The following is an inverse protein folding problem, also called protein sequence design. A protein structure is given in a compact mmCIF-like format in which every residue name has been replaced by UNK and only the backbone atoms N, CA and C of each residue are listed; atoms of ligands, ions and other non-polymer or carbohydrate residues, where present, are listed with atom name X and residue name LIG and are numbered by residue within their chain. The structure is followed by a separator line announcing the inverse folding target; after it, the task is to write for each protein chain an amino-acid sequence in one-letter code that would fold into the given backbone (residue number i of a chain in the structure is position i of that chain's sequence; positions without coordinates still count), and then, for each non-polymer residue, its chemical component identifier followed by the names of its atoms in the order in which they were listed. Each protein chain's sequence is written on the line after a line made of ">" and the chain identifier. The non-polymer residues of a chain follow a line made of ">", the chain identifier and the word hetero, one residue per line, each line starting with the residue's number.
data_IF_762551925173
#
_entry.id   IF_762551925173
#
_cell.length_a   1.000
_cell.length_b   1.000
_cell.length_c   1.000
_cell.angle_alpha   90.00
_cell.angle_beta   90.00
_cell.angle_gamma   90.00
#
_symmetry.space_group_name_H-M   'P 1'
#
loop_
_entity.id
_entity.type
_entity.pdbx_description
1 polymer ?
#
# COMPACT_ATOMS: atom_id res chain seq x y z
N UNK A 1 -7.34 43.65 56.88
CA UNK A 1 -8.32 44.46 57.49
C UNK A 1 -9.03 45.28 56.11
N UNK A 2 -9.78 45.40 55.56
CA UNK A 2 -11.15 44.57 56.20
C UNK A 2 -12.10 44.22 54.67
N UNK A 3 -13.03 43.10 55.02
CA UNK A 3 -13.56 42.81 53.78
C UNK A 3 -15.12 43.75 53.35
N UNK A 4 -15.29 44.25 52.22
CA UNK A 4 -16.82 43.94 51.87
C UNK A 4 -17.52 43.82 50.78
N UNK A 5 -18.23 42.99 50.88
CA UNK A 5 -19.04 42.22 49.99
C UNK A 5 -20.00 43.13 49.36
N UNK A 6 -20.50 42.96 48.15
CA UNK A 6 -22.10 43.05 47.56
C UNK A 6 -22.98 41.97 47.30
N UNK A 7 -24.12 41.87 48.00
CA UNK A 7 -24.83 40.65 47.56
C UNK A 7 -26.43 40.93 47.25
N UNK A 8 -26.95 40.49 46.38
CA UNK A 8 -28.04 40.49 45.85
C UNK A 8 -29.01 38.83 46.12
N UNK A 9 -28.90 38.18 46.92
CA UNK A 9 -30.51 37.64 47.39
C UNK A 9 -30.99 37.06 46.26
N UNK A 10 -31.25 35.84 46.60
CA UNK A 10 -32.54 35.35 47.99
C UNK A 10 -34.04 35.62 46.41
N UNK A 11 -35.02 34.59 46.47
CA UNK A 11 -35.44 33.40 47.47
C UNK A 11 -35.60 32.28 46.43
N UNK A 12 -36.29 31.15 47.06
CA UNK A 12 -37.24 29.93 48.47
C UNK A 12 -36.40 29.18 48.47
N UNK A 13 -36.87 28.25 49.52
CA UNK A 13 -36.22 27.07 49.53
C UNK A 13 -37.16 26.37 50.05
N UNK A 14 -37.37 24.36 49.93
CA UNK A 14 -38.10 23.90 50.43
C UNK A 14 -37.45 22.38 50.75
N UNK A 15 -37.05 21.97 51.74
CA UNK A 15 -36.45 20.83 52.52
C UNK A 15 -37.37 19.53 52.63
N UNK A 16 -37.29 17.92 52.22
CA UNK A 16 -38.00 17.19 52.62
C UNK A 16 -36.28 16.43 52.65
N UNK A 17 -35.92 15.27 53.53
CA UNK A 17 -35.07 14.12 53.11
C UNK A 17 -36.53 13.19 53.90
N UNK A 18 -36.36 12.08 52.86
CA UNK A 18 -36.87 10.75 53.20
C UNK A 18 -35.83 9.29 52.57
N UNK A 19 -34.88 8.90 53.30
CA UNK A 19 -34.98 7.91 52.48
C UNK A 19 -35.93 6.60 52.51
N UNK A 20 -35.97 6.32 51.36
CA UNK A 20 -36.30 4.38 51.26
C UNK A 20 -35.39 3.80 50.30
N UNK A 21 -34.71 2.60 50.87
CA UNK A 21 -34.14 1.45 50.23
C UNK A 21 -35.33 0.85 49.86
N UNK A 22 -35.50 0.83 48.50
CA UNK A 22 -35.78 -0.26 47.76
C UNK A 22 -35.27 -0.67 46.90
N UNK A 23 -34.78 -2.38 47.64
CA UNK A 23 -34.12 -2.90 46.85
C UNK A 23 -34.83 -3.76 45.38
N UNK A 24 -34.37 -3.07 44.24
CA UNK A 24 -34.91 -3.87 43.26
C UNK A 24 -33.71 -4.53 43.05
N UNK A 25 -34.29 -5.92 42.50
CA UNK A 25 -33.03 -7.30 42.26
C UNK A 25 -33.82 -7.51 40.90
N UNK A 26 -32.75 -6.37 40.05
CA UNK A 26 -32.46 -6.97 39.02
C UNK A 26 -32.37 -7.82 38.33
N UNK A 27 -33.21 -9.43 38.06
CA UNK A 27 -32.19 -10.84 37.75
C UNK A 27 -32.12 -10.27 36.13
N UNK A 28 -30.27 -10.16 36.01
CA UNK A 28 -29.82 -9.83 34.86
C UNK A 28 -29.80 -11.40 34.10
N UNK A 29 -30.88 -11.20 33.25
CA UNK A 29 -31.21 -12.29 32.37
C UNK A 29 -29.78 -12.22 31.27
N UNK A 30 -29.07 -13.31 31.43
CA UNK A 30 -28.26 -13.25 30.43
C UNK A 30 -28.48 -13.53 29.04
N UNK A 31 -28.95 -13.08 28.41
CA UNK A 31 -29.14 -12.26 27.09
C UNK A 31 -27.74 -12.85 26.19
N UNK A 32 -28.02 -14.14 25.47
CA UNK A 32 -26.27 -14.30 24.87
C UNK A 32 -26.34 -13.31 23.61
N UNK A 33 -25.30 -12.08 23.51
CA UNK A 33 -25.28 -11.06 22.84
C UNK A 33 -24.69 -11.89 21.80
N UNK A 34 -25.23 -11.84 20.61
CA UNK A 34 -24.37 -12.32 19.29
C UNK A 34 -23.49 -11.33 18.41
N UNK A 35 -22.10 -11.48 19.56
CA UNK A 35 -21.00 -10.77 19.31
C UNK A 35 -20.84 -10.56 17.24
N UNK A 36 -21.69 -9.22 16.90
CA UNK A 36 -21.20 -9.00 15.76
C UNK A 36 -19.90 -9.55 14.73
N UNK A 37 -19.42 -10.70 14.27
CA UNK A 37 -18.18 -10.95 13.64
C UNK A 37 -17.43 -9.94 12.99
N UNK A 38 -16.93 -9.35 13.43
CA UNK A 38 -15.99 -8.42 12.28
C UNK A 38 -16.02 -8.85 10.70
N UNK A 39 -15.98 -8.38 9.86
CA UNK A 39 -16.31 -8.97 8.91
C UNK A 39 -14.34 -9.90 8.32
N UNK A 40 -14.89 -10.66 7.57
CA UNK A 40 -13.76 -11.84 7.71
C UNK A 40 -12.84 -10.93 6.68
N UNK A 41 -11.57 -11.00 6.66
CA UNK A 41 -10.49 -10.68 5.58
C UNK A 41 -10.87 -11.39 4.53
N UNK A 42 -11.04 -10.67 3.40
CA UNK A 42 -10.84 -11.21 1.86
C UNK A 42 -10.35 -12.89 1.95
N UNK A 43 -10.69 -13.56 1.64
CA UNK A 43 -10.01 -14.95 1.56
C UNK A 43 -8.93 -14.84 -0.04
N UNK A 44 -7.97 -14.76 0.11
CA UNK A 44 -6.87 -15.24 -1.01
C UNK A 44 -7.16 -15.74 -1.99
N UNK A 45 -7.08 -15.21 -3.36
CA UNK A 45 -7.85 -15.76 -4.70
C UNK A 45 -6.76 -16.58 -5.13
N UNK A 46 -5.10 -16.74 -4.90
CA UNK A 46 -4.33 -17.30 -5.46
C UNK A 46 -3.68 -17.46 -4.34
N UNK A 47 -2.65 -18.57 -4.37
CA UNK A 47 -1.33 -18.63 -3.02
C UNK A 47 0.01 -18.93 -3.54
N UNK A 48 0.01 -17.87 -4.40
CA UNK A 48 1.91 -17.90 -5.73
C UNK A 48 2.36 -17.35 -4.67
N UNK A 49 2.15 -16.62 -3.77
CA UNK A 49 2.82 -15.78 -1.89
C UNK A 49 2.16 -16.82 -0.93
N UNK A 50 1.68 -17.82 -0.94
CA UNK A 50 1.49 -18.50 0.94
C UNK A 50 2.84 -18.85 1.43
N UNK A 51 2.35 -18.46 2.59
CA UNK A 51 3.11 -18.28 3.58
C UNK A 51 4.42 -17.43 3.17
N UNK A 52 4.73 -16.51 2.86
CA UNK A 52 5.58 -15.58 2.53
C UNK A 52 4.82 -14.42 3.31
N UNK A 53 6.28 -13.41 3.77
CA UNK A 53 5.82 -12.09 4.23
C UNK A 53 6.70 -11.45 3.53
N UNK A 54 5.41 -9.94 3.18
CA UNK A 54 6.09 -9.11 2.45
C UNK A 54 6.45 -7.98 3.31
N UNK A 55 7.14 -7.09 3.41
CA UNK A 55 7.28 -5.93 3.69
C UNK A 55 7.12 -4.73 3.01
N UNK A 56 6.15 -3.89 3.48
CA UNK A 56 6.26 -2.72 2.91
C UNK A 56 6.24 -1.30 3.43
N UNK A 57 6.79 -0.30 3.38
CA UNK A 57 7.21 0.62 3.93
C UNK A 57 6.38 2.12 2.85
N UNK A 58 5.52 2.58 3.12
CA UNK A 58 5.07 3.73 2.26
C UNK A 58 5.78 5.22 3.34
N UNK A 59 6.46 5.37 2.19
CA UNK A 59 7.61 6.52 2.65
C UNK A 59 6.65 7.88 3.47
N UNK A 60 7.21 8.12 4.23
CA UNK A 60 7.07 9.27 5.41
C UNK A 60 5.95 9.08 5.96
N UNK A 61 5.25 10.30 6.47
CA UNK A 61 3.75 9.96 7.40
C UNK A 61 2.93 11.43 7.74
N UNK A 62 2.09 11.22 7.58
CA UNK A 62 0.79 12.35 7.44
C UNK A 62 1.09 13.40 8.93
N UNK A 63 1.89 12.90 10.11
CA UNK A 63 1.78 13.88 11.04
C UNK A 63 3.05 13.63 11.88
N UNK A 64 4.21 14.66 12.54
CA UNK A 64 4.93 14.50 13.21
C UNK A 64 4.36 13.56 14.73
N UNK A 65 2.98 13.94 15.43
CA UNK A 65 2.55 13.67 16.48
C UNK A 65 3.32 13.76 17.38
N UNK A 66 3.91 15.18 17.60
CA UNK A 66 4.93 15.46 18.58
C UNK A 66 6.50 15.17 18.82
N UNK A 67 6.76 14.22 17.67
CA UNK A 67 7.79 13.67 17.77
C UNK A 67 8.76 14.34 16.80
N UNK A 68 10.14 14.78 17.19
CA UNK A 68 11.04 15.67 16.36
C UNK A 68 11.96 14.82 15.10
N UNK A 69 11.56 15.23 13.71
CA UNK A 69 11.44 14.69 12.78
C UNK A 69 12.95 14.67 12.14
N UNK A 70 13.75 16.21 13.20
CA UNK A 70 15.27 15.86 13.18
C UNK A 70 16.36 15.36 13.81
N UNK A 71 15.35 14.67 14.86
CA UNK A 71 16.17 13.96 15.78
C UNK A 71 16.90 12.66 15.62
N UNK A 72 18.57 13.00 15.48
CA UNK A 72 19.52 12.31 14.49
C UNK A 72 19.36 10.91 14.90
N UNK A 73 19.09 9.97 14.05
CA UNK A 73 19.14 8.94 14.08
C UNK A 73 20.51 8.07 13.11
N UNK A 74 21.14 6.39 13.48
CA UNK A 74 22.06 6.27 12.53
C UNK A 74 21.61 5.99 10.81
N UNK A 75 22.50 6.16 9.94
CA UNK A 75 22.54 6.26 8.95
C UNK A 75 22.99 4.94 8.33
N UNK A 76 23.31 3.93 9.28
CA UNK A 76 23.88 2.66 8.46
C UNK A 76 25.11 2.81 7.94
N UNK A 77 25.51 3.96 8.09
CA UNK A 77 27.17 3.83 7.69
C UNK A 77 28.55 4.54 8.61
N UNK A 78 27.91 4.97 10.02
CA UNK A 78 28.82 5.28 10.74
C UNK A 78 28.15 6.35 10.87
N UNK A 79 27.76 7.36 10.50
CA UNK A 79 26.91 8.85 10.52
C UNK A 79 25.81 8.56 11.16
N UNK A 80 24.68 10.14 11.13
CA UNK A 80 23.81 10.30 11.16
C UNK A 80 22.80 10.66 10.24
N UNK A 81 21.67 10.84 10.73
CA UNK A 81 20.67 11.69 9.72
C UNK A 81 19.24 12.05 10.49
N UNK A 82 18.37 13.03 9.68
CA UNK A 82 17.21 13.42 10.08
C UNK A 82 16.56 11.99 10.58
N UNK A 83 15.72 11.80 11.50
CA UNK A 83 14.83 10.50 11.89
C UNK A 83 14.24 10.52 10.79
N UNK A 84 13.37 11.53 10.10
CA UNK A 84 12.28 11.51 8.78
C UNK A 84 12.50 12.89 8.21
N UNK A 85 11.52 13.30 7.29
CA UNK A 85 11.29 14.28 6.39
C UNK A 85 9.83 14.40 6.18
N UNK A 86 9.27 15.37 5.85
CA UNK A 86 8.15 15.76 5.65
C UNK A 86 7.29 14.80 4.09
N UNK A 87 8.56 14.47 3.49
CA UNK A 87 8.41 13.51 2.32
C UNK A 87 7.82 15.33 1.37
N UNK A 88 7.90 15.11 -0.31
CA UNK A 88 7.43 16.23 -0.77
C UNK A 88 6.15 16.86 -1.44
N UNK A 89 5.77 17.94 -1.69
CA UNK A 89 4.50 17.93 -2.67
C UNK A 89 4.46 18.41 -3.58
N UNK A 90 3.94 17.16 -4.69
CA UNK A 90 3.29 17.62 -6.03
C UNK A 90 2.79 18.77 -5.99
N UNK A 91 3.15 19.17 -7.61
CA UNK A 91 2.91 20.56 -8.01
C UNK A 91 1.31 20.79 -8.41
N UNK A 92 0.62 19.51 -8.25
CA UNK A 92 -1.18 19.30 -7.88
C UNK A 92 -1.41 19.93 -6.33
N UNK A 93 -0.67 19.75 -5.83
CA UNK A 93 -0.59 19.34 -4.13
C UNK A 93 -0.71 18.41 -3.41
N UNK A 94 -0.76 17.11 -3.86
CA UNK A 94 -0.63 15.71 -3.54
C UNK A 94 0.73 15.97 -2.62
N UNK A 95 0.81 15.34 -1.12
CA UNK A 95 1.25 15.18 -0.20
C UNK A 95 1.99 13.45 -0.94
N UNK A 96 3.51 13.49 -0.55
CA UNK A 96 4.34 12.17 -0.82
C UNK A 96 3.62 11.36 0.21
N UNK A 97 3.66 11.44 1.37
CA UNK A 97 3.33 10.26 2.02
C UNK A 97 1.51 9.69 1.79
N UNK A 98 1.04 10.52 1.26
CA UNK A 98 -0.68 10.20 0.93
C UNK A 98 -0.74 9.47 -0.68
N UNK A 99 0.21 9.74 -1.23
CA UNK A 99 0.12 9.09 -2.52
C UNK A 99 0.91 7.50 -2.28
N UNK A 100 2.30 7.73 -1.72
CA UNK A 100 2.99 6.48 -1.06
C UNK A 100 1.52 5.24 -0.37
N UNK A 101 0.95 6.17 0.72
CA UNK A 101 0.13 5.07 1.40
C UNK A 101 -1.19 4.32 0.48
N UNK A 102 -1.44 5.22 -0.24
CA UNK A 102 -2.94 5.24 -1.03
C UNK A 102 -2.36 3.71 -2.35
N UNK A 103 -1.38 4.02 -2.56
CA UNK A 103 -0.19 3.03 -3.42
C UNK A 103 -0.29 1.64 -2.79
N UNK A 104 0.78 2.13 -1.61
CA UNK A 104 0.76 1.06 -0.41
C UNK A 104 -0.61 0.11 -0.43
N UNK A 105 -1.76 0.54 0.29
CA UNK A 105 -2.55 0.13 0.43
C UNK A 105 -3.67 -0.85 -0.98
N UNK A 106 -3.50 -0.69 -2.22
CA UNK A 106 -3.77 -1.18 -3.36
C UNK A 106 -2.61 -2.68 -4.00
N UNK A 107 -1.27 -2.56 -3.28
CA UNK A 107 0.03 -3.53 -3.34
C UNK A 107 -0.23 -4.29 -2.59
N UNK A 108 -0.81 -3.80 -0.97
CA UNK A 108 -1.11 -5.21 0.06
C UNK A 108 -2.41 -6.01 -0.09
N UNK A 109 -3.62 -5.18 -0.70
CA UNK A 109 -4.20 -6.10 -1.07
C UNK A 109 -4.24 -6.99 -2.09
N UNK A 110 -3.39 -6.59 -3.28
CA UNK A 110 -2.85 -7.61 -4.18
C UNK A 110 -1.94 -8.68 -3.77
N UNK A 111 -1.28 -7.97 -3.34
CA UNK A 111 -0.28 -9.20 -1.99
C UNK A 111 -1.27 -10.10 -1.40
N UNK A 112 -1.82 -9.93 -0.54
CA UNK A 112 -2.76 -10.49 0.11
C UNK A 112 -3.80 -11.60 -0.67
N UNK A 113 -4.14 -10.70 -1.47
CA UNK A 113 -4.95 -11.86 -2.75
C UNK A 113 -4.33 -13.22 -3.39
N UNK A 114 -3.08 -12.99 -2.89
CA UNK A 114 -1.92 -14.17 -3.48
C UNK A 114 -1.77 -14.74 -2.08
N UNK A 115 -1.65 -14.91 -0.93
CA UNK A 115 -1.96 -15.68 0.05
C UNK A 115 -0.48 -15.02 0.69
N UNK A 116 -0.09 -13.62 0.59
CA UNK A 116 0.78 -13.58 1.05
C UNK A 116 0.26 -12.94 2.96
N UNK A 117 1.19 -12.97 3.79
CA UNK A 117 1.20 -11.81 5.14
C UNK A 117 1.83 -10.74 4.28
N UNK A 118 1.11 -9.81 4.38
CA UNK A 118 1.59 -8.27 4.09
C UNK A 118 1.74 -7.39 5.79
N UNK A 119 2.74 -6.79 6.54
CA UNK A 119 3.55 -6.15 7.26
C UNK A 119 3.76 -4.77 6.49
N UNK A 120 3.42 -3.34 7.17
CA UNK A 120 3.23 -2.13 7.13
C UNK A 120 4.27 -1.75 7.91
N UNK A 121 4.98 -0.69 7.79
CA UNK A 121 6.28 0.30 8.45
C UNK A 121 5.02 0.91 9.30
N UNK A 122 4.00 1.29 8.79
CA UNK A 122 3.03 2.57 9.56
C UNK A 122 1.63 2.20 9.83
N UNK A 123 0.47 2.46 10.66
CA UNK A 123 -0.59 1.83 10.44
C UNK A 123 -1.63 3.09 9.64
N UNK A 124 -1.54 4.06 9.78
CA UNK A 124 -2.03 4.85 8.69
C UNK A 124 -1.40 6.03 7.84
N UNK A 125 -1.96 6.75 7.43
CA UNK A 125 -1.24 8.15 6.86
C UNK A 125 -1.79 9.64 7.77
N UNK A 126 -2.33 9.77 8.74
CA UNK A 126 -2.46 10.79 9.76
C UNK A 126 -1.71 11.05 11.32
N UNK A 127 -1.23 10.23 11.49
CA UNK A 127 -0.24 10.32 12.51
C UNK A 127 1.37 9.52 12.72
N UNK A 128 1.85 9.54 13.77
CA UNK A 128 3.42 9.33 13.50
C UNK A 128 3.56 7.88 12.90
N UNK A 129 4.83 7.55 12.24
CA UNK A 129 4.99 6.23 11.09
C UNK A 129 6.18 5.94 11.89
N UNK A 130 7.25 6.63 12.82
CA UNK A 130 8.71 6.23 13.05
C UNK A 130 10.12 6.49 12.56
N UNK A 131 10.63 6.56 12.64
CA UNK A 131 12.34 6.96 11.85
C UNK A 131 12.62 6.04 11.35
N UNK A 132 13.66 6.18 9.70
CA UNK A 132 14.33 5.12 9.45
C UNK A 132 14.82 4.01 9.36
N UNK A 133 15.18 4.86 10.50
CA UNK A 133 16.02 3.22 11.41
C UNK A 133 15.55 2.20 11.63
N UNK A 134 14.40 2.97 12.48
CA UNK A 134 12.78 2.19 13.59
C UNK A 134 12.54 1.07 12.03
N UNK A 135 12.19 1.67 11.29
CA UNK A 135 10.98 1.37 9.75
C UNK A 135 12.12 0.06 9.10
N UNK A 136 13.48 0.36 8.79
CA UNK A 136 14.33 -0.77 8.26
C UNK A 136 14.79 -1.74 9.41
N UNK A 137 14.71 -1.40 10.79
CA UNK A 137 14.50 -2.59 11.98
C UNK A 137 13.54 -3.23 11.93
N UNK A 138 12.48 -2.53 11.68
CA UNK A 138 11.03 -3.62 11.72
C UNK A 138 10.97 -4.55 10.27
N UNK A 139 10.90 -3.75 9.09
CA UNK A 139 11.50 -4.85 7.99
C UNK A 139 12.35 -5.76 8.44
N UNK A 140 14.07 -5.77 8.82
CA UNK A 140 14.56 -6.66 9.28
C UNK A 140 14.03 -7.35 10.07
N UNK A 141 13.12 -7.48 11.03
CA UNK A 141 12.44 -7.63 12.20
C UNK A 141 11.29 -8.43 11.21
N UNK A 142 10.73 -8.83 10.66
CA UNK A 142 9.54 -8.81 9.93
C UNK A 142 9.84 -10.38 9.40
N UNK A 143 10.87 -10.81 9.11
CA UNK A 143 11.39 -12.03 8.46
C UNK A 143 10.51 -12.34 6.82
N UNK A 144 10.84 -10.81 6.25
CA UNK A 144 9.62 -10.73 5.06
C UNK A 144 10.88 -11.40 3.67
N UNK A 145 10.25 -11.58 2.87
CA UNK A 145 10.94 -12.20 1.59
C UNK A 145 11.47 -11.37 0.69
N UNK A 146 10.56 -10.20 0.74
CA UNK A 146 11.52 -9.10 0.42
C UNK A 146 10.79 -7.62 1.13
N UNK A 147 11.50 -6.68 1.45
CA UNK A 147 11.26 -4.96 1.96
C UNK A 147 10.58 -4.33 0.89
N UNK A 148 9.62 -3.43 0.66
CA UNK A 148 9.78 -2.53 -0.36
C UNK A 148 9.17 -0.99 0.30
N UNK A 149 10.04 0.07 0.23
CA UNK A 149 10.29 0.93 0.36
C UNK A 149 9.19 1.62 -0.77
N UNK A 150 7.94 2.37 -0.42
CA UNK A 150 7.54 3.26 -1.85
C UNK A 150 7.74 4.65 -1.36
N UNK A 151 8.40 5.52 -2.86
CA UNK A 151 8.62 6.80 -2.63
C UNK A 151 7.57 7.63 -3.99
N UNK A 152 7.91 8.94 -4.23
CA UNK A 152 8.17 9.28 -4.98
C UNK A 152 8.96 10.87 -5.38
N UNK A 153 9.80 11.02 -5.80
CA UNK A 153 11.23 12.20 -5.61
C UNK A 153 10.00 13.34 -6.14
N UNK A 154 10.73 14.58 -5.92
CA UNK A 154 10.62 15.75 -6.34
C UNK A 154 11.67 16.89 -6.54
N UNK A 155 11.93 16.78 -7.80
CA UNK A 155 13.38 17.49 -8.44
C UNK A 155 13.33 18.60 -7.97
N UNK A 156 11.83 19.30 -8.04
CA UNK A 156 11.82 20.86 -7.55
C UNK A 156 10.61 21.40 -6.80
N UNK A 157 10.56 22.09 -6.56
CA UNK A 157 9.05 22.63 -5.59
C UNK A 157 7.88 22.86 -6.56
N UNK A 158 8.45 23.34 -7.98
CA UNK A 158 7.82 23.92 -9.32
C UNK A 158 7.42 22.88 -10.64
N UNK A 159 6.98 23.79 -10.95
CA UNK A 159 6.88 22.72 -12.32
C UNK A 159 7.90 22.49 -13.10
N UNK A 160 8.39 20.91 -13.55
CA UNK A 160 9.18 20.61 -14.36
C UNK A 160 8.59 19.49 -15.01
N UNK A 161 8.43 19.56 -16.30
CA UNK A 161 8.12 18.91 -17.55
C UNK A 161 8.69 17.93 -17.62
N UNK A 162 9.97 18.26 -17.96
CA UNK A 162 11.15 17.10 -18.47
C UNK A 162 11.70 16.58 -17.94
N UNK A 163 11.99 16.48 -16.25
CA UNK A 163 12.06 15.40 -15.07
C UNK A 163 10.82 14.64 -15.08
N UNK A 164 11.11 13.09 -15.47
CA UNK A 164 10.22 12.64 -15.41
C UNK A 164 10.70 11.05 -15.41
N UNK A 165 9.65 9.91 -14.76
CA UNK A 165 10.28 8.74 -14.79
C UNK A 165 10.66 7.97 -13.61
N UNK A 166 10.88 6.32 -13.23
CA UNK A 166 10.62 6.34 -12.05
C UNK A 166 12.63 5.38 -11.75
N UNK A 167 13.05 5.31 -10.94
CA UNK A 167 13.96 4.67 -10.59
C UNK A 167 13.86 3.65 -8.97
N UNK A 168 14.68 2.65 -8.91
CA UNK A 168 15.36 1.95 -7.53
C UNK A 168 16.53 2.50 -7.13
N UNK A 169 16.53 3.19 -5.83
CA UNK A 169 18.00 2.99 -5.27
C UNK A 169 18.50 1.88 -4.58
N UNK A 170 19.39 1.78 -4.61
CA UNK A 170 20.42 0.61 -3.97
C UNK A 170 21.89 1.33 -3.41
N UNK A 171 22.06 0.18 -1.99
CA UNK A 171 23.30 1.01 -1.54
C UNK A 171 24.48 0.91 -2.36
N UNK A 172 25.73 1.95 -2.14
CA UNK A 172 26.72 1.51 -2.67
C UNK A 172 27.59 0.46 -1.54
N UNK A 173 28.15 -0.34 -2.08
CA UNK A 173 28.85 -1.08 -1.61
C UNK A 173 30.75 -0.91 -1.40
N UNK A 174 31.56 -1.87 -0.14
CA UNK A 174 30.18 -2.36 0.92
C UNK A 174 29.56 -1.51 1.55
N UNK A 175 28.81 -1.89 2.60
CA UNK A 175 27.76 -1.77 3.54
C UNK A 175 28.85 -2.06 4.68
N UNK A 176 28.81 -1.48 6.24
CA UNK A 176 29.72 -1.65 6.96
C UNK A 176 28.89 -2.93 8.23
N UNK A 177 27.94 -2.89 7.88
CA UNK A 177 26.98 -3.59 8.62
C UNK A 177 26.85 -5.38 7.59
N UNK A 178 27.38 -6.29 8.04
CA UNK A 178 28.03 -7.41 7.39
C UNK A 178 26.95 -8.12 6.29
N UNK A 179 25.73 -8.31 7.31
CA UNK A 179 24.51 -9.07 7.22
C UNK A 179 23.61 -7.94 6.00
N UNK A 180 23.66 -6.88 6.58
CA UNK A 180 22.95 -5.88 5.18
C UNK A 180 23.89 -5.96 3.72
N UNK A 181 25.19 -5.74 4.32
CA UNK A 181 26.09 -5.56 3.25
C UNK A 181 25.98 -7.22 2.09
N UNK A 182 26.19 -8.14 2.74
CA UNK A 182 25.58 -9.40 1.75
C UNK A 182 24.26 -9.64 1.07
N UNK A 183 23.48 -9.12 2.30
CA UNK A 183 21.97 -8.92 1.60
C UNK A 183 21.68 -8.27 0.58
N UNK A 184 22.14 -7.06 0.73
CA UNK A 184 21.67 -6.15 -0.63
C UNK A 184 22.68 -6.32 -1.61
N UNK A 185 23.99 -6.85 -1.58
CA UNK A 185 25.15 -7.01 -2.52
C UNK A 185 24.10 -8.02 -3.56
N UNK A 186 23.54 -8.91 -3.00
CA UNK A 186 22.97 -10.58 -3.47
C UNK A 186 21.87 -10.22 -4.06
N UNK A 187 20.76 -10.80 -2.99
CA UNK A 187 19.36 -10.83 -2.80
C UNK A 187 18.63 -9.84 -2.95
N UNK A 188 19.00 -8.35 -2.32
CA UNK A 188 18.13 -6.90 -2.06
C UNK A 188 18.93 -6.46 -4.12
N UNK A 189 20.01 -6.55 -4.56
CA UNK A 189 20.50 -6.08 -6.04
C UNK A 189 19.29 -6.97 -7.24
N UNK A 190 19.52 -8.14 -6.57
CA UNK A 190 18.33 -9.17 -7.22
C UNK A 190 16.69 -8.11 -7.57
N UNK A 191 15.97 -8.44 -6.23
CA UNK A 191 14.81 -7.42 -6.22
C UNK A 191 14.58 -5.74 -6.53
N UNK A 192 15.62 -5.27 -6.84
CA UNK A 192 15.65 -4.44 -6.99
C UNK A 192 16.00 -4.15 -8.93
N UNK A 193 16.71 -5.29 -9.57
CA UNK A 193 16.32 -5.10 -10.69
C UNK A 193 15.42 -5.99 -11.10
N UNK A 194 14.62 -6.95 -10.44
CA UNK A 194 13.58 -7.68 -10.90
C UNK A 194 12.17 -6.50 -11.34
N UNK A 195 12.28 -5.56 -9.64
CA UNK A 195 11.09 -4.91 -9.90
C UNK A 195 11.34 -3.14 -10.63
N UNK A 196 12.57 -2.99 -11.24
CA UNK A 196 12.83 -2.37 -12.34
C UNK A 196 12.41 -2.89 -13.59
N UNK A 197 13.17 -3.92 -13.85
CA UNK A 197 12.01 -4.79 -14.91
C UNK A 197 10.66 -4.93 -15.07
N UNK A 198 9.84 -5.40 -14.11
CA UNK A 198 8.63 -5.05 -13.78
C UNK A 198 7.91 -3.56 -13.89
N UNK A 199 8.30 -2.48 -14.12
CA UNK A 199 8.47 -1.04 -13.95
C UNK A 199 8.05 -0.91 -15.82
N UNK A 200 9.49 -1.53 -16.55
CA UNK A 200 9.57 -1.30 -17.55
C UNK A 200 8.68 -1.65 -18.92
N UNK A 201 8.28 -3.28 -17.93
CA UNK A 201 7.52 -4.38 -18.84
C UNK A 201 5.72 -3.19 -18.43
N UNK A 202 5.73 -2.72 -17.69
CA UNK A 202 4.44 -1.66 -17.63
C UNK A 202 4.43 -0.42 -17.86
N UNK A 203 5.56 -0.43 -19.27
CA UNK A 203 5.60 1.00 -19.93
C UNK A 203 6.09 2.39 -18.46
N UNK A 204 6.43 2.07 -17.86
CA UNK A 204 6.89 3.32 -16.98
C UNK A 204 8.18 3.66 -17.44
N UNK A 205 8.89 4.55 -18.11
CA UNK A 205 9.91 5.52 -18.36
C UNK A 205 11.53 5.01 -17.16
N UNK A 206 12.13 4.46 -17.47
CA UNK A 206 13.70 4.95 -16.42
C UNK A 206 13.64 6.50 -15.77
N UNK A 207 13.76 7.32 -14.74
CA UNK A 207 14.03 8.20 -14.34
C UNK A 207 15.13 8.62 -15.53
N UNK A 208 14.94 10.22 -15.73
CA UNK A 208 16.09 11.16 -17.06
C UNK A 208 16.51 12.15 -15.83
N UNK A 209 17.06 11.70 -14.81
CA UNK A 209 17.41 12.44 -13.53
C UNK A 209 18.26 11.73 -12.68
N UNK A 210 18.73 13.28 -11.76
CA UNK A 210 19.16 12.00 -10.62
C UNK A 210 20.57 11.29 -10.93
N UNK A 211 20.74 11.29 -11.77
CA UNK A 211 22.29 10.15 -12.38
C UNK A 211 21.55 8.85 -12.49
N UNK A 212 20.68 8.57 -12.81
CA UNK A 212 19.30 7.61 -12.38
C UNK A 212 20.25 7.06 -14.17
N UNK A 213 20.86 5.29 -13.94
CA UNK A 213 20.95 4.70 -15.55
C UNK A 213 20.02 3.35 -15.40
N UNK A 214 19.33 3.77 -16.44
CA UNK A 214 18.63 2.03 -16.50
C UNK A 214 17.46 2.02 -15.32
N UNK A 215 17.38 2.70 -14.83
CA UNK A 215 15.89 2.97 -13.38
C UNK A 215 16.78 2.65 -12.02
N UNK A 216 17.95 2.78 -12.16
CA UNK A 216 18.64 2.68 -11.27
C UNK A 216 19.56 3.42 -10.51
N UNK A 217 20.14 3.63 -9.49
CA UNK A 217 20.24 5.10 -8.44
C UNK A 217 21.28 4.19 -7.34
N UNK A 218 22.87 4.53 -7.64
CA UNK A 218 23.53 4.22 -6.46
C UNK A 218 23.67 5.01 -5.60
N UNK A 219 23.26 4.90 -4.16
CA UNK A 219 23.38 6.08 -3.16
C UNK A 219 24.48 5.05 -2.00
N UNK A 220 24.66 6.42 -1.18
CA UNK A 220 25.60 6.27 0.37
C UNK A 220 24.27 6.74 1.60
N UNK A 221 23.29 7.53 0.90
CA UNK A 221 22.59 8.33 2.28
C UNK A 221 21.17 7.92 2.56
N UNK A 222 20.98 6.98 2.05
CA UNK A 222 19.33 6.37 2.18
C UNK A 222 19.87 5.12 3.17
N UNK A 223 19.42 5.05 4.35
CA UNK A 223 19.22 4.64 6.15
C UNK A 223 18.21 3.11 5.29
N UNK A 224 17.58 3.46 4.84
CA UNK A 224 16.45 2.09 4.54
C UNK A 224 17.00 0.93 3.97
N UNK A 225 17.94 1.11 2.64
CA UNK A 225 18.79 -0.06 2.15
C UNK A 225 19.89 -0.42 2.77
N UNK A 226 20.75 0.61 3.74
CA UNK A 226 21.88 0.80 4.46
C UNK A 226 21.77 -0.69 5.88
N UNK A 227 20.64 -0.25 6.26
CA UNK A 227 20.47 -1.01 7.61
C UNK A 227 19.49 -2.07 7.20
N UNK A 228 18.64 -2.17 6.24
CA UNK A 228 17.89 -3.30 5.99
C UNK A 228 18.74 -4.79 6.06
N UNK A 229 18.71 -5.96 6.80
CA UNK A 229 18.93 -7.42 7.07
C UNK A 229 17.87 -8.43 5.79
N UNK A 230 16.54 -8.08 5.41
CA UNK A 230 16.20 -8.79 4.83
C UNK A 230 16.28 -8.21 3.10
N UNK A 231 15.59 -8.87 1.68
CA UNK A 231 16.69 -8.29 0.90
C UNK A 231 14.95 -7.14 0.13
N UNK A 232 15.73 -5.49 -0.11
CA UNK A 232 15.33 -4.58 0.22
C UNK A 232 15.21 -3.75 -0.87
N UNK A 233 13.99 -2.97 -1.30
CA UNK A 233 14.09 -2.53 -2.55
C UNK A 233 13.34 -1.11 -2.39
N UNK A 234 13.98 -0.11 -2.39
CA UNK A 234 13.42 1.33 -2.36
C UNK A 234 13.12 1.78 -3.61
N UNK A 235 11.58 2.58 -4.05
CA UNK A 235 11.84 2.80 -5.03
C UNK A 235 10.74 3.84 -5.27
N UNK A 236 11.83 5.23 -6.24
CA UNK A 236 11.14 6.30 -6.52
C UNK A 236 9.80 6.24 -8.01
N UNK A 237 8.75 6.24 -7.62
CA UNK A 237 7.40 5.42 -8.48
C UNK A 237 7.79 7.01 -9.37
N UNK A 238 7.90 7.98 -9.28
CA UNK A 238 7.98 8.79 -10.19
C UNK A 238 8.06 10.40 -10.18
N UNK A 239 7.92 11.62 -10.81
CA UNK A 239 8.76 12.79 -10.03
C UNK A 239 7.31 13.64 -9.73
N UNK A 240 7.19 14.17 -8.67
CA UNK A 240 5.63 14.62 -8.37
C UNK A 240 6.10 16.68 -8.73
N UNK A 241 7.39 16.83 -9.23
CA UNK A 241 7.34 18.34 -9.76
C UNK A 241 7.10 18.11 -11.17
N UNK A 242 6.98 16.87 -11.90
CA UNK A 242 6.36 16.55 -13.02
C UNK A 242 4.91 16.90 -13.45
N UNK A 243 4.20 17.54 -13.85
CA UNK A 243 2.82 17.91 -13.63
C UNK A 243 1.90 16.24 -14.22
N UNK A 244 2.44 15.55 -15.19
CA UNK A 244 2.03 14.23 -15.83
C UNK A 244 2.02 12.90 -14.99
N UNK A 245 2.73 13.24 -14.41
CA UNK A 245 3.57 11.98 -13.09
C UNK A 245 2.89 12.59 -12.09
N UNK A 246 2.79 13.49 -11.50
CA UNK A 246 1.85 14.37 -10.43
C UNK A 246 0.39 13.97 -10.18
N UNK A 247 0.05 14.00 -11.81
CA UNK A 247 -1.64 13.47 -12.17
C UNK A 247 -1.50 11.79 -12.18
N UNK A 248 -0.23 11.06 -12.16
CA UNK A 248 -0.78 9.89 -12.48
C UNK A 248 -0.88 9.22 -10.89
N UNK A 249 0.51 9.58 -10.24
CA UNK A 249 0.63 9.48 -8.90
C UNK A 249 -0.27 9.53 -8.40
N UNK A 250 -1.20 10.58 -8.03
CA UNK A 250 -2.25 11.04 -7.36
C UNK A 250 -3.68 10.67 -8.06
N UNK A 251 -3.83 9.91 -9.10
CA UNK A 251 -5.25 9.73 -9.77
C UNK A 251 -5.33 8.17 -9.43
N UNK A 252 -6.54 8.05 -9.22
CA UNK A 252 -7.06 6.69 -9.45
C UNK A 252 -6.42 5.22 -10.22
N UNK A 253 -6.52 6.08 -11.63
CA UNK A 253 -6.13 4.64 -12.90
C UNK A 253 -4.59 4.73 -12.59
N UNK A 254 -3.77 5.95 -12.31
CA UNK A 254 -2.14 6.26 -12.34
C UNK A 254 -2.10 4.95 -11.24
N UNK A 255 -2.30 5.45 -10.08
CA UNK A 255 -2.38 4.61 -8.82
C UNK A 255 -2.59 2.73 -8.83
N UNK A 256 -3.20 2.64 -9.02
CA UNK A 256 -3.89 1.01 -10.22
C UNK A 256 -2.61 0.20 -10.51
N UNK A 257 -2.20 1.77 -11.46
CA UNK A 257 -1.31 0.86 -12.79
C UNK A 257 0.05 0.68 -12.43
N UNK A 258 0.68 1.86 -10.77
CA UNK A 258 1.71 1.38 -10.20
C UNK A 258 1.98 0.21 -9.57
N UNK A 259 0.64 -0.03 -8.82
CA UNK A 259 0.23 -1.09 -7.56
C UNK A 259 0.29 -2.35 -8.58
N UNK A 260 -0.03 -2.46 -9.94
CA UNK A 260 0.43 -3.65 -10.51
C UNK A 260 1.65 -3.76 -10.96
N UNK A 261 2.33 -2.79 -11.33
CA UNK A 261 3.71 -3.02 -11.29
C UNK A 261 4.26 -3.29 -9.95
N UNK A 262 4.51 -2.99 -9.05
CA UNK A 262 4.76 -3.46 -7.89
C UNK A 262 4.75 -4.65 -7.01
N UNK A 263 3.17 -5.01 -7.62
CA UNK A 263 2.45 -6.17 -7.32
C UNK A 263 3.65 -7.49 -8.41
N UNK A 264 3.56 -7.05 -9.17
CA UNK A 264 4.13 -7.81 -10.20
C UNK A 264 5.56 -8.29 -10.34
N UNK A 265 6.55 -6.94 -9.73
CA UNK A 265 7.51 -7.07 -9.44
C UNK A 265 8.11 -8.08 -7.85
N UNK A 266 7.28 -8.07 -6.83
CA UNK A 266 7.34 -8.96 -5.80
C UNK A 266 6.96 -10.02 -6.23
N UNK A 267 6.40 -10.59 -7.04
CA UNK A 267 5.66 -12.08 -7.45
C UNK A 267 6.92 -12.43 -8.36
N UNK A 268 7.42 -11.80 -9.04
CA UNK A 268 8.33 -11.93 -10.20
C UNK A 268 9.40 -12.74 -9.00
N UNK A 269 9.78 -11.86 -8.09
CA UNK A 269 11.02 -11.69 -7.31
C UNK A 269 10.69 -13.36 -6.06
N UNK A 270 9.69 -13.08 -5.36
CA UNK A 270 9.12 -13.96 -4.14
C UNK A 270 8.72 -15.20 -4.42
N UNK A 271 8.22 -15.88 -5.85
CA UNK A 271 7.50 -16.88 -6.37
C UNK A 271 8.41 -17.08 -7.87
N UNK A 272 9.92 -17.51 -7.93
CA UNK A 272 10.34 -17.28 -8.98
C UNK A 272 10.07 -19.15 -9.30
N UNK A 273 9.22 -19.21 -9.86
CA UNK A 273 8.60 -20.53 -10.42
C UNK A 273 6.96 -21.36 -11.04
N UNK A 274 6.41 -19.49 -10.66
CA UNK A 274 4.85 -19.35 -11.34
C UNK A 274 5.12 -18.48 -12.54
N UNK A 275 5.34 -19.53 -14.01
CA UNK A 275 5.28 -18.67 -14.68
C UNK A 275 4.35 -18.41 -15.55
N UNK A 276 4.33 -17.32 -16.32
CA UNK A 276 3.19 -17.32 -17.10
C UNK A 276 2.24 -18.00 -17.97
N UNK A 277 1.58 -18.65 -18.51
CA UNK A 277 1.14 -19.35 -18.89
C UNK A 277 1.84 -19.36 -20.71
N UNK A 278 3.15 -19.82 -21.12
CA UNK A 278 3.56 -19.95 -22.19
C UNK A 278 2.66 -19.46 -23.78
N UNK A 279 2.70 -19.09 -24.39
CA UNK A 279 2.20 -18.46 -26.05
C UNK A 279 1.88 -19.69 -26.67
N UNK A 280 1.97 -20.66 -26.47
CA UNK A 280 1.56 -22.23 -27.38
C UNK A 280 0.78 -22.76 -27.10
N UNK A 281 -0.42 -22.34 -26.14
CA UNK A 281 -2.03 -22.62 -25.91
C UNK A 281 -2.55 -22.05 -26.91
N UNK A 282 -2.52 -21.01 -27.50
CA UNK A 282 -3.45 -19.95 -28.79
C UNK A 282 -3.79 -20.68 -29.98
N UNK A 283 -2.85 -21.95 -30.68
CA UNK A 283 -3.21 -22.28 -31.85
C UNK A 283 -3.56 -23.73 -31.78
N UNK A 284 -4.34 -24.52 -30.75
CA UNK A 284 -5.20 -25.80 -31.02
C UNK A 284 -6.36 -25.64 -31.11
N UNK A 285 -6.95 -26.11 -32.07
CA UNK A 285 -8.52 -25.86 -32.17
C UNK A 285 -9.11 -26.82 -31.60
N UNK A 286 -10.48 -26.15 -30.85
CA UNK A 286 -10.88 -27.30 -29.83
C UNK A 286 -11.32 -28.41 -30.28
N UNK A 287 -10.58 -29.67 -29.23
CA UNK A 287 -11.05 -31.05 -29.59
C UNK A 287 -12.11 -31.46 -28.54
N UNK A 288 -13.41 -31.55 -28.85
CA UNK A 288 -14.61 -32.48 -28.11
C UNK A 288 -14.48 -32.79 -27.19
N UNK A 289 -14.26 -32.14 -25.71
CA UNK A 289 -14.52 -32.71 -24.48
C UNK A 289 -15.47 -33.85 -24.22
N UNK A 290 -15.04 -35.08 -23.36
CA UNK A 290 -16.15 -35.66 -22.74
C UNK A 290 -16.17 -35.21 -21.28
N UNK A 291 -17.44 -35.22 -20.63
CA UNK A 291 -17.57 -34.38 -19.57
C UNK A 291 -16.65 -35.00 -18.25
N UNK A 292 -16.01 -33.89 -17.71
CA UNK A 292 -16.01 -34.01 -15.94
C UNK A 292 -15.13 -32.64 -15.16
N UNK A 293 -15.30 -32.23 -13.95
CA UNK A 293 -15.41 -31.09 -13.63
C UNK A 293 -14.31 -29.87 -14.12
N UNK A 294 -14.52 -28.98 -14.04
CA UNK A 294 -13.95 -28.15 -14.02
C UNK A 294 -12.79 -27.35 -12.83
N UNK A 295 -11.38 -27.31 -13.04
CA UNK A 295 -10.03 -27.06 -12.02
C UNK A 295 -10.09 -25.58 -12.30
N UNK A 296 -10.41 -24.49 -11.04
CA UNK A 296 -10.24 -23.38 -11.27
C UNK A 296 -8.88 -22.18 -11.18
N UNK A 297 -7.85 -22.47 -11.93
CA UNK A 297 -6.35 -22.18 -12.32
C UNK A 297 -6.94 -20.88 -13.65
N UNK A 298 -7.29 -19.98 -13.37
CA UNK A 298 -7.47 -18.46 -14.19
C UNK A 298 -8.05 -17.54 -14.37
N UNK A 299 -8.44 -17.11 -13.31
CA UNK A 299 -9.40 -15.98 -12.87
C UNK A 299 -8.65 -15.05 -13.30
N UNK A 300 -7.26 -14.20 -13.17
CA UNK A 300 -6.77 -13.11 -13.16
C UNK A 300 -6.60 -13.02 -14.73
N UNK A 301 -6.35 -14.01 -14.94
CA UNK A 301 -6.10 -13.89 -16.92
C UNK A 301 -7.24 -13.41 -17.54
N UNK A 302 -8.65 -13.65 -16.92
CA UNK A 302 -9.85 -13.15 -18.02
C UNK A 302 -10.11 -12.01 -17.21
N UNK A 303 -9.82 -11.54 -16.34
CA UNK A 303 -10.16 -10.58 -15.71
C UNK A 303 -9.56 -9.20 -16.21
N UNK A 304 -8.48 -9.11 -16.14
CA UNK A 304 -7.39 -7.94 -17.16
C UNK A 304 -8.17 -7.55 -18.18
N UNK A 305 -8.24 -8.15 -19.79
CA UNK A 305 -8.60 -7.74 -20.58
C UNK A 305 -10.09 -7.00 -20.31
N UNK A 306 -10.74 -7.84 -19.64
CA UNK A 306 -12.19 -7.62 -19.50
C UNK A 306 -12.65 -6.25 -18.47
N UNK A 307 -11.61 -5.58 -17.77
CA UNK A 307 -11.83 -4.64 -16.70
C UNK A 307 -10.64 -3.78 -18.01
N UNK A 308 -9.96 -3.44 -18.93
CA UNK A 308 -9.69 -3.11 -19.68
C UNK A 308 -10.59 -2.60 -20.50
N UNK A 309 -11.22 -4.07 -21.29
CA UNK A 309 -12.59 -3.59 -22.28
C UNK A 309 -13.69 -2.84 -21.56
N UNK A 310 -13.78 -2.92 -20.54
CA UNK A 310 -15.36 -1.96 -19.60
C UNK A 310 -14.71 -0.47 -19.23
N UNK A 311 -13.24 -0.38 -19.17
CA UNK A 311 -13.25 1.28 -19.24
C UNK A 311 -13.17 1.85 -20.63
N UNK A 312 -13.08 1.04 -21.57
CA UNK A 312 -13.13 1.80 -22.96
C UNK A 312 -14.39 1.75 -23.30
N UNK A 313 -15.44 1.36 -23.00
CA UNK A 313 -16.88 1.70 -23.31
C UNK A 313 -17.65 2.56 -22.22
N UNK A 314 -17.50 3.67 -22.80
CA UNK A 314 -18.41 4.89 -22.30
C UNK A 314 -19.75 4.58 -22.12
N UNK A 315 -20.44 3.53 -23.14
CA UNK A 315 -21.90 3.29 -23.29
C UNK A 315 -22.21 2.21 -22.12
N UNK A 316 -23.37 2.69 -21.03
CA UNK A 316 -23.70 1.67 -19.95
C UNK A 316 -24.97 0.42 -20.58
N UNK A 317 -24.83 0.10 -22.21
CA UNK A 317 -25.66 -0.62 -22.99
C UNK A 317 -24.81 -1.88 -23.44
N UNK A 318 -23.42 -1.37 -23.57
CA UNK A 318 -22.09 -1.90 -24.34
C UNK A 318 -21.66 -2.62 -22.66
N UNK A 319 -21.40 -2.37 -21.74
CA UNK A 319 -20.81 -2.38 -20.30
C UNK A 319 -21.78 -3.65 -19.73
N UNK A 320 -23.28 -3.57 -19.97
CA UNK A 320 -24.53 -4.17 -19.71
C UNK A 320 -24.23 -5.39 -20.20
N UNK A 321 -23.99 -5.24 -21.97
CA UNK A 321 -24.04 -6.52 -22.72
C UNK A 321 -22.86 -7.56 -22.34
N UNK A 322 -21.35 -6.70 -21.85
CA UNK A 322 -20.76 -7.64 -22.09
C UNK A 322 -20.23 -8.09 -20.40
N UNK A 323 -21.19 -7.88 -19.66
CA UNK A 323 -21.33 -8.70 -18.32
C UNK A 323 -22.47 -9.44 -18.16
N UNK A 324 -22.96 -9.44 -19.42
CA UNK A 324 -24.04 -10.85 -19.54
C UNK A 324 -23.67 -11.70 -20.68
N UNK A 325 -21.80 -11.23 -21.30
CA UNK A 325 -21.83 -12.30 -22.37
C UNK A 325 -20.61 -13.44 -21.99
N UNK A 326 -20.16 -12.68 -20.59
CA UNK A 326 -18.94 -13.75 -20.01
C UNK A 326 -19.49 -14.47 -18.79
N UNK A 327 -19.29 -15.60 -18.30
CA UNK A 327 -20.45 -16.66 -17.57
C UNK A 327 -20.38 -16.19 -16.23
N UNK A 328 -21.73 -16.48 -15.45
CA UNK A 328 -21.95 -15.86 -14.21
C UNK A 328 -20.79 -15.79 -12.91
N UNK A 329 -19.75 -16.68 -13.25
CA UNK A 329 -18.40 -16.75 -12.57
C UNK A 329 -17.87 -15.63 -12.72
N UNK A 330 -17.43 -15.26 -13.69
CA UNK A 330 -16.65 -14.05 -14.09
C UNK A 330 -17.00 -12.61 -13.88
N UNK A 331 -18.77 -12.45 -13.84
CA UNK A 331 -19.48 -11.35 -13.79
C UNK A 331 -19.78 -11.49 -12.33
N UNK A 332 -19.83 -12.14 -11.52
CA UNK A 332 -19.19 -12.43 -10.28
C UNK A 332 -17.97 -11.65 -9.81
N UNK A 333 -17.24 -12.09 -10.07
CA UNK A 333 -15.84 -11.86 -9.46
C UNK A 333 -15.57 -10.45 -9.54
N UNK A 334 -16.01 -9.77 -11.03
CA UNK A 334 -15.86 -8.35 -11.39
C UNK A 334 -16.69 -7.43 -10.81
N UNK A 335 -17.96 -8.04 -10.53
CA UNK A 335 -19.01 -7.66 -9.34
C UNK A 335 -18.30 -7.31 -8.02
N UNK A 336 -17.85 -8.32 -7.70
CA UNK A 336 -16.85 -7.79 -6.01
C UNK A 336 -15.90 -7.84 -5.96
N UNK A 337 -14.73 -7.60 -7.17
CA UNK A 337 -13.47 -6.48 -7.60
C UNK A 337 -13.90 -4.88 -7.07
N UNK A 338 -15.11 -4.56 -8.15
CA UNK A 338 -15.76 -3.91 -8.12
C UNK A 338 -16.60 -3.36 -6.75
N UNK A 339 -17.01 -3.94 -5.93
CA UNK A 339 -17.73 -4.05 -4.85
C UNK A 339 -16.57 -3.63 -3.49
N UNK A 340 -15.80 -4.04 -3.87
CA UNK A 340 -14.18 -4.15 -3.20
C UNK A 340 -14.08 -2.64 -2.74
N UNK A 341 -13.35 -2.43 -4.20
CA UNK A 341 -13.02 -0.85 -4.63
C UNK A 341 -14.03 0.09 -4.17
N UNK A 342 -15.52 -0.20 -4.52
CA UNK A 342 -16.59 0.94 -4.30
C UNK A 342 -16.88 1.04 -2.02
N UNK A 343 -16.78 -0.02 -1.61
CA UNK A 343 -16.83 -0.37 -0.10
C UNK A 343 -15.09 0.81 0.11
N UNK A 344 -14.13 0.59 -0.31
CA UNK A 344 -12.96 1.17 0.38
C UNK A 344 -12.96 2.23 0.34
N UNK A 345 -13.98 3.10 -1.42
CA UNK A 345 -14.05 4.32 -1.27
C UNK A 345 -14.71 4.99 -0.53
N UNK A 346 -15.77 4.48 0.43
CA UNK A 346 -16.77 5.13 1.45
C UNK A 346 -16.78 4.58 3.28
N UNK A 347 -15.51 4.06 3.65
CA UNK A 347 -15.02 3.35 4.61
C UNK A 347 -16.56 2.30 5.27
N UNK A 348 -16.75 1.75 4.08
CA UNK A 348 -17.68 0.31 4.14
C UNK A 348 -19.44 0.66 4.27
N UNK A 349 -19.18 1.96 3.87
CA UNK A 349 -20.84 2.27 3.79
C UNK A 349 -21.11 2.89 2.52
N UNK A 350 -21.86 1.93 1.73
CA UNK A 350 -22.61 2.10 0.38
C UNK A 350 -23.34 3.61 0.80
N UNK A 351 -23.82 4.72 0.26
CA UNK A 351 -23.84 5.71 -0.80
C UNK A 351 -25.49 5.61 -0.94
N UNK A 352 -26.29 5.09 0.33
CA UNK A 352 -27.75 4.49 -0.24
C UNK A 352 -28.69 6.38 -0.20
N UNK A 353 -28.95 6.79 -0.94
CA UNK A 353 -30.10 7.88 -1.22
C UNK A 353 -30.97 7.04 -1.15
#
# INVERSE_FOLDING_TARGET
>A
MTQKRHLRTRVSAAAAALAFAATATVTVTTGAGTAMAAPAAPSATGTSLAGKTVFLDPGHQGGSAGHSLSAQVPDGRGGKKDCQTTGATGVNGAAEHTVNWQISQLVKAGLESQGARVVLSRPDDTGWGGCVDERAAAASRSGAAVAVSLHADSTTAGADAAKKGFHMIVPTLPLPDAKANAVQGGQGRKASTIMRDAFVKAGFPPANYAGVADGIQTRSDIAAVNLTTVPAVFIEMGNLSNPTEAASLAGRDGQLKYAMAITNGILNYASPGAAAPSADTLNKPPATPPSSAPSSDGGLSLVIPFVQQLLKSGDPKEITQLLLSEGPDVSAQVLNAMLDVIYGLFDGKLPIG
#
